data_IF_238837214921
#
_entry.id   IF_238837214921
#
_cell.length_a   1.000
_cell.length_b   1.000
_cell.length_c   1.000
_cell.angle_alpha   90.00
_cell.angle_beta   90.00
_cell.angle_gamma   90.00
#
_symmetry.space_group_name_H-M   'P 1'
#
loop_
_entity.id
_entity.type
_entity.pdbx_description
1 polymer ?
#
# COMPACT_ATOMS: atom_id res chain seq x y z
N UNK A 1 -10.34 -12.91 14.13
CA UNK A 1 -11.96 -11.87 14.27
C UNK A 1 -10.84 -10.81 13.47
N UNK A 2 -12.06 -9.67 13.00
CA UNK A 2 -11.61 -8.88 12.04
C UNK A 2 -11.05 -8.03 12.86
N UNK A 3 -10.32 -6.90 12.38
CA UNK A 3 -9.53 -5.65 12.92
C UNK A 3 -10.74 -4.89 13.16
N UNK A 4 -10.45 -3.75 14.37
CA UNK A 4 -11.44 -2.73 14.46
C UNK A 4 -10.95 -1.20 14.58
N UNK A 5 -11.72 -0.34 14.29
CA UNK A 5 -11.52 0.82 13.84
C UNK A 5 -11.44 1.74 15.68
N UNK A 6 -10.83 2.54 16.28
CA UNK A 6 -10.78 2.90 17.11
C UNK A 6 -11.03 4.88 16.96
N UNK A 7 -11.27 5.31 16.94
CA UNK A 7 -11.99 6.94 16.43
C UNK A 7 -10.64 8.27 17.74
N UNK A 8 -10.15 8.66 16.85
CA UNK A 8 -9.52 9.27 17.84
C UNK A 8 -9.68 10.64 17.35
N UNK A 9 -10.32 11.38 18.87
CA UNK A 9 -10.79 12.73 18.88
C UNK A 9 -9.43 13.58 19.85
N UNK A 10 -9.86 15.06 20.17
CA UNK A 10 -9.27 15.41 20.58
C UNK A 10 -8.61 15.14 22.47
N UNK A 11 -9.56 14.27 22.84
CA UNK A 11 -9.65 13.75 24.41
C UNK A 11 -8.64 12.54 24.48
N UNK A 12 -8.64 11.85 23.23
CA UNK A 12 -8.60 10.22 22.79
C UNK A 12 -6.63 10.34 22.66
N UNK A 13 -6.38 11.36 22.17
CA UNK A 13 -4.90 11.33 21.19
C UNK A 13 -3.89 10.88 22.07
N UNK A 14 -3.46 11.40 23.17
CA UNK A 14 -2.66 11.10 24.12
C UNK A 14 -2.86 10.37 25.03
N UNK A 15 -4.01 9.54 25.51
CA UNK A 15 -4.12 8.33 25.87
C UNK A 15 -3.59 7.11 25.12
N UNK A 16 -4.26 6.88 24.01
CA UNK A 16 -3.72 6.70 22.85
C UNK A 16 -2.35 6.14 22.63
N UNK A 17 -1.82 7.02 22.06
CA UNK A 17 -0.35 7.92 21.85
C UNK A 17 0.48 7.35 23.69
N UNK A 18 0.07 7.22 24.64
CA UNK A 18 0.62 6.30 25.62
C UNK A 18 0.54 5.13 25.76
N UNK A 19 -0.43 4.50 25.81
CA UNK A 19 -0.90 3.02 25.09
C UNK A 19 -0.28 2.52 24.65
N UNK A 20 -0.06 2.90 23.73
CA UNK A 20 0.86 2.32 22.22
C UNK A 20 2.36 2.08 22.21
N UNK A 21 2.68 3.28 22.74
CA UNK A 21 4.25 3.26 23.43
C UNK A 21 4.81 2.92 25.20
N UNK A 22 3.77 2.32 25.97
CA UNK A 22 3.57 1.45 26.88
C UNK A 22 3.49 0.20 26.66
N UNK A 23 2.33 -0.32 25.41
CA UNK A 23 2.65 -1.84 24.90
C UNK A 23 3.51 -1.57 23.93
N UNK A 24 4.30 -1.11 23.60
CA UNK A 24 5.88 -1.41 22.74
C UNK A 24 6.77 -1.14 23.81
N UNK A 25 6.91 -0.49 24.45
CA UNK A 25 8.20 -0.75 26.12
C UNK A 25 7.86 -2.40 26.54
N UNK A 26 6.81 -2.27 26.59
CA UNK A 26 6.66 -3.87 27.30
C UNK A 26 6.96 -4.98 26.33
N UNK A 27 6.86 -5.11 25.13
CA UNK A 27 7.26 -6.02 24.13
C UNK A 27 8.86 -5.44 23.97
N UNK A 28 10.00 -4.59 24.76
CA UNK A 28 10.97 -4.15 23.83
C UNK A 28 12.11 -5.31 23.81
N UNK A 29 11.86 -6.49 24.66
CA UNK A 29 13.09 -7.84 24.53
C UNK A 29 12.31 -8.63 23.50
N UNK A 30 11.41 -8.66 22.74
CA UNK A 30 10.71 -8.87 21.40
C UNK A 30 10.88 -8.63 20.73
N UNK A 31 11.12 -7.37 20.19
CA UNK A 31 11.06 -6.30 19.19
C UNK A 31 12.57 -5.72 18.92
N UNK A 32 13.06 -6.06 17.59
CA UNK A 32 14.17 -5.34 17.48
C UNK A 32 14.23 -3.33 17.52
N UNK A 33 14.85 -3.51 18.34
CA UNK A 33 15.43 -1.51 18.63
C UNK A 33 16.04 -1.08 17.09
N UNK A 34 15.28 -1.43 15.86
CA UNK A 34 15.82 -0.78 14.81
C UNK A 34 14.76 0.72 14.47
N UNK A 35 15.35 1.41 13.33
CA UNK A 35 15.24 3.33 12.82
C UNK A 35 14.31 2.00 11.79
N UNK A 36 13.60 0.82 11.36
CA UNK A 36 12.73 0.42 10.75
C UNK A 36 13.65 0.34 9.18
N UNK A 37 14.63 0.60 8.64
CA UNK A 37 15.28 -0.08 7.87
C UNK A 37 15.50 -1.50 7.41
N UNK A 38 14.45 -2.03 6.36
CA UNK A 38 14.68 -3.59 6.47
C UNK A 38 16.30 -3.84 6.11
N UNK A 39 16.77 -3.34 5.44
CA UNK A 39 18.58 -3.80 5.28
C UNK A 39 19.52 -2.82 5.08
N UNK A 40 19.86 -2.07 6.05
CA UNK A 40 21.22 -0.82 5.84
C UNK A 40 22.52 -1.21 5.00
N UNK A 41 22.41 -2.43 5.01
CA UNK A 41 24.02 -3.02 4.39
C UNK A 41 24.03 -3.64 2.67
N UNK A 42 23.06 -4.07 2.79
CA UNK A 42 22.80 -4.50 1.16
C UNK A 42 22.43 -3.57 0.36
N UNK A 43 22.98 -3.61 -0.91
CA UNK A 43 22.66 -2.60 -2.06
C UNK A 43 21.32 -3.23 -2.84
N UNK A 44 21.13 -5.15 -2.55
CA UNK A 44 19.67 -5.62 -3.33
C UNK A 44 18.98 -6.48 -2.52
N UNK A 45 17.98 -6.57 -2.06
CA UNK A 45 17.20 -7.00 -1.03
C UNK A 45 16.74 -8.08 -2.10
N UNK A 46 16.26 -9.25 -1.78
CA UNK A 46 15.24 -10.11 -2.38
C UNK A 46 14.45 -10.50 -1.43
N UNK A 47 12.80 -10.53 -1.15
CA UNK A 47 11.98 -10.67 -0.52
C UNK A 47 10.95 -11.16 -0.78
N UNK A 48 10.23 -12.47 0.04
CA UNK A 48 8.88 -13.14 -0.02
C UNK A 48 7.78 -12.60 0.56
N UNK A 49 6.95 -12.17 -0.14
CA UNK A 49 5.48 -11.71 0.34
C UNK A 49 4.71 -13.55 0.58
N UNK A 50 4.20 -14.03 1.54
CA UNK A 50 4.10 -15.25 1.38
C UNK A 50 3.18 -15.08 2.75
N UNK A 51 2.01 -16.55 2.53
CA UNK A 51 1.49 -17.09 3.89
C UNK A 51 1.94 -17.73 4.83
N UNK A 52 1.91 -16.64 6.11
CA UNK A 52 2.60 -17.09 7.12
C UNK A 52 1.95 -18.92 7.53
N UNK A 53 3.24 -19.70 7.86
CA UNK A 53 3.35 -21.22 7.97
C UNK A 53 4.11 -21.54 6.55
N UNK A 54 4.20 -21.12 5.91
CA UNK A 54 5.07 -21.30 4.31
C UNK A 54 6.71 -21.58 4.70
N UNK A 55 6.71 -20.51 5.13
CA UNK A 55 8.21 -20.00 5.91
C UNK A 55 8.99 -21.41 6.65
N UNK A 56 8.33 -22.11 7.50
CA UNK A 56 8.91 -22.73 7.97
C UNK A 56 8.92 -24.57 7.63
N UNK A 57 8.58 -24.08 6.60
CA UNK A 57 8.26 -25.72 5.86
C UNK A 57 9.36 -25.56 4.57
N UNK A 58 10.14 -24.52 4.42
CA UNK A 58 11.28 -24.13 2.85
C UNK A 58 12.43 -24.71 4.07
N UNK A 59 12.36 -24.55 5.55
CA UNK A 59 13.75 -24.57 6.24
C UNK A 59 13.56 -25.88 6.33
N UNK A 60 12.71 -26.53 6.61
CA UNK A 60 13.07 -28.20 6.49
C UNK A 60 12.71 -29.05 4.76
N UNK A 61 12.74 -27.67 3.75
CA UNK A 61 12.43 -28.56 2.13
C UNK A 61 13.88 -28.64 1.89
N UNK A 62 14.90 -27.86 2.23
CA UNK A 62 16.89 -27.48 1.82
C UNK A 62 17.37 -29.11 1.68
N UNK A 63 16.65 -30.18 2.72
CA UNK A 63 17.14 -31.44 2.81
C UNK A 63 16.20 -32.36 1.61
N UNK A 64 14.96 -32.25 0.67
CA UNK A 64 14.27 -33.14 -0.12
C UNK A 64 14.44 -32.11 -1.57
N UNK A 65 15.04 -32.47 -2.39
CA UNK A 65 14.94 -32.46 -3.43
C UNK A 65 13.52 -33.21 -4.10
N UNK A 66 12.70 -32.33 -5.58
CA UNK A 66 12.20 -33.24 -6.42
C UNK A 66 10.80 -33.37 -6.02
N UNK A 67 10.28 -32.41 -7.10
CA UNK A 67 8.80 -33.33 -7.59
C UNK A 67 7.66 -33.56 -6.49
N UNK A 68 6.44 -32.35 -6.22
CA UNK A 68 5.15 -32.67 -6.69
C UNK A 68 4.69 -31.97 -6.49
N UNK A 69 3.79 -31.07 -7.65
CA UNK A 69 2.92 -29.73 -6.86
C UNK A 69 1.68 -30.58 -6.27
N UNK A 70 1.94 -30.30 -5.26
CA UNK A 70 0.56 -30.85 -4.26
C UNK A 70 -0.50 -29.02 -3.88
N UNK A 71 -1.42 -29.25 -4.69
CA UNK A 71 -2.71 -29.05 -3.65
C UNK A 71 -2.98 -29.21 -2.44
N UNK A 72 -2.83 -27.97 -1.68
CA UNK A 72 -3.47 -27.91 -0.47
C UNK A 72 -5.11 -27.80 0.10
N UNK A 73 -5.71 -28.25 0.35
CA UNK A 73 -6.99 -27.81 0.16
C UNK A 73 -7.61 -28.08 1.80
N UNK A 74 -8.08 -26.66 2.59
CA UNK A 74 -8.80 -26.66 3.59
C UNK A 74 -9.18 -24.97 3.97
N UNK A 75 -10.06 -24.84 4.56
CA UNK A 75 -10.81 -23.58 4.74
C UNK A 75 -11.49 -22.14 4.19
N UNK A 76 -12.46 -22.04 3.14
CA UNK A 76 -12.59 -21.01 2.76
C UNK A 76 -11.49 -19.71 2.33
N UNK A 77 -10.47 -20.40 2.04
CA UNK A 77 -9.23 -19.45 1.31
C UNK A 77 -9.16 -18.90 0.03
N UNK A 78 -9.11 -17.90 0.10
CA UNK A 78 -8.80 -17.08 -0.67
C UNK A 78 -7.50 -17.21 -1.07
N UNK A 79 -6.87 -18.31 -1.49
CA UNK A 79 -5.61 -18.22 -1.91
C UNK A 79 -5.03 -17.10 -2.72
N UNK A 80 -4.17 -16.39 -1.59
CA UNK A 80 -3.38 -15.19 -2.62
C UNK A 80 -2.29 -16.01 -2.92
N UNK A 81 -1.94 -15.02 -4.01
CA UNK A 81 -0.35 -15.52 -4.33
C UNK A 81 0.62 -15.10 -3.51
N UNK A 82 1.85 -16.06 -3.72
CA UNK A 82 2.90 -15.47 -3.16
C UNK A 82 3.44 -14.93 -4.08
N UNK A 83 4.47 -14.39 -3.72
CA UNK A 83 5.42 -12.80 -4.30
C UNK A 83 6.50 -13.16 -3.98
N UNK A 84 7.36 -12.74 -5.06
CA UNK A 84 8.90 -13.03 -4.72
C UNK A 84 9.16 -11.62 -5.37
N UNK A 85 10.03 -10.69 -4.98
CA UNK A 85 10.59 -9.17 -5.44
C UNK A 85 11.98 -9.00 -5.08
N UNK A 86 12.48 -8.59 -6.04
CA UNK A 86 13.84 -7.89 -5.75
C UNK A 86 13.94 -6.68 -6.07
N UNK A 87 14.88 -6.07 -4.87
CA UNK A 87 14.64 -4.49 -4.88
C UNK A 87 16.10 -4.37 -4.73
N UNK A 88 16.78 -3.18 -5.83
CA UNK A 88 18.04 -2.67 -5.68
C UNK A 88 18.17 -1.52 -4.67
N UNK A 89 18.42 -1.46 -3.66
CA UNK A 89 18.48 -0.15 -2.92
C UNK A 89 19.91 0.83 -3.01
N UNK A 90 19.60 2.13 -3.16
CA UNK A 90 20.77 3.17 -2.82
C UNK A 90 21.49 3.26 -1.66
N UNK A 91 21.84 2.19 -1.35
CA UNK A 91 23.05 2.40 -0.09
C UNK A 91 24.35 3.59 0.05
N UNK A 92 24.48 3.79 -1.09
CA UNK A 92 25.60 5.05 -1.29
C UNK A 92 24.56 6.20 -1.24
N UNK A 93 23.75 6.64 -1.64
CA UNK A 93 22.49 7.56 -1.19
C UNK A 93 21.98 8.18 -0.01
N UNK A 94 21.87 6.87 0.85
CA UNK A 94 21.87 6.66 2.31
C UNK A 94 22.40 7.43 3.19
N UNK A 95 23.81 7.71 2.59
CA UNK A 95 25.11 8.40 3.47
C UNK A 95 25.37 9.81 2.76
N UNK A 96 24.76 10.09 1.79
CA UNK A 96 25.13 11.57 1.02
C UNK A 96 24.58 12.79 1.55
N UNK A 97 25.24 13.46 2.16
CA UNK A 97 24.61 14.68 2.83
C UNK A 97 24.31 15.71 1.11
N UNK A 98 24.95 15.57 0.67
CA UNK A 98 24.83 16.21 -1.29
C UNK A 98 23.94 15.57 -1.71
N UNK A 99 23.89 14.45 -1.77
CA UNK A 99 22.63 13.86 -2.63
C UNK A 99 21.20 13.74 -1.82
N UNK A 100 21.09 13.48 -0.92
CA UNK A 100 19.40 13.52 0.06
C UNK A 100 19.82 14.90 1.31
N UNK A 101 20.07 15.85 0.93
CA UNK A 101 19.32 16.75 2.01
C UNK A 101 19.25 16.53 3.58
N UNK A 102 19.63 15.14 3.94
CA UNK A 102 19.84 15.02 5.15
C UNK A 102 17.77 13.83 5.25
N UNK A 103 17.27 13.94 4.14
CA UNK A 103 16.46 12.85 4.08
C UNK A 103 16.77 11.48 3.35
N UNK A 104 17.05 10.67 4.25
CA UNK A 104 17.29 9.44 4.23
C UNK A 104 16.70 8.49 3.70
N UNK A 105 15.33 8.65 3.71
CA UNK A 105 14.42 7.77 3.52
C UNK A 105 13.62 7.22 2.16
N UNK A 106 13.54 8.13 0.90
CA UNK A 106 13.58 7.57 -0.30
C UNK A 106 14.46 6.42 -0.90
N UNK A 107 15.69 6.28 -0.17
CA UNK A 107 16.49 5.32 -0.82
C UNK A 107 16.69 3.81 -0.44
N UNK A 108 15.89 3.45 0.25
CA UNK A 108 15.82 2.34 1.07
C UNK A 108 14.58 1.14 1.24
N UNK A 109 14.33 0.54 1.22
CA UNK A 109 13.01 -0.43 1.89
C UNK A 109 12.75 -0.52 3.21
N UNK A 110 11.62 0.34 3.55
CA UNK A 110 11.46 0.54 5.01
C UNK A 110 10.66 -0.97 5.17
N UNK A 111 10.57 -1.63 6.52
CA UNK A 111 10.02 -2.70 7.28
C UNK A 111 8.58 -2.62 7.10
N UNK A 112 7.80 -1.19 7.47
CA UNK A 112 6.56 -0.94 7.59
C UNK A 112 6.01 -1.33 5.86
N UNK A 113 6.54 -1.30 4.89
CA UNK A 113 5.50 -1.86 3.23
C UNK A 113 5.76 -3.36 3.85
N UNK A 114 6.63 -4.16 3.60
CA UNK A 114 6.65 -5.75 3.37
C UNK A 114 5.59 -6.01 4.82
N UNK A 115 5.72 -5.78 5.78
CA UNK A 115 4.86 -5.65 7.32
C UNK A 115 3.12 -5.72 7.02
N UNK A 116 3.06 -4.44 6.42
CA UNK A 116 1.09 -4.13 5.83
C UNK A 116 1.27 -4.87 4.59
N UNK A 117 1.68 -4.93 3.95
CA UNK A 117 1.42 -6.17 2.51
C UNK A 117 0.64 -7.17 3.08
N UNK A 118 1.87 -7.98 3.90
CA UNK A 118 1.18 -9.82 4.15
C UNK A 118 0.15 -9.24 5.51
N UNK A 119 0.41 -8.27 6.05
CA UNK A 119 -0.89 -8.30 6.98
C UNK A 119 -1.82 -8.16 6.03
N UNK A 120 -1.95 -7.44 5.43
CA UNK A 120 -3.16 -6.83 4.25
C UNK A 120 -3.32 -8.29 3.54
N UNK A 121 -2.84 -8.63 2.58
CA UNK A 121 -3.18 -10.49 2.27
C UNK A 121 -3.25 -11.32 2.69
N UNK A 122 -2.60 -11.75 3.99
CA UNK A 122 -2.72 -13.18 4.42
C UNK A 122 -3.17 -12.84 5.82
N UNK A 123 -3.60 -12.10 6.59
CA UNK A 123 -3.91 -11.72 8.08
C UNK A 123 -5.63 -12.14 7.71
N UNK A 124 -6.48 -12.83 8.34
CA UNK A 124 -7.69 -12.92 8.41
C UNK A 124 -8.33 -11.77 8.79
N UNK A 125 -7.73 -11.21 9.87
CA UNK A 125 -8.18 -9.57 10.46
C UNK A 125 -8.54 -8.62 9.19
N UNK A 126 -7.34 -8.54 8.65
CA UNK A 126 -7.58 -7.50 7.21
C UNK A 126 -8.57 -7.55 6.37
N UNK A 127 -9.40 -9.12 6.49
CA UNK A 127 -10.59 -9.31 5.95
C UNK A 127 -11.42 -8.21 4.96
N UNK A 128 -11.92 -7.26 6.04
CA UNK A 128 -12.77 -6.07 5.87
C UNK A 128 -12.23 -5.24 4.43
N UNK A 129 -10.71 -4.92 4.28
CA UNK A 129 -10.44 -4.41 3.34
C UNK A 129 -10.47 -5.05 2.23
N UNK A 130 -10.25 -6.54 1.55
CA UNK A 130 -10.43 -7.25 1.02
C UNK A 130 -12.05 -7.82 0.20
N UNK A 131 -13.31 -7.48 1.58
CA UNK A 131 -14.39 -8.19 1.37
C UNK A 131 -14.93 -6.56 1.00
N UNK A 132 -14.81 -5.99 1.59
CA UNK A 132 -15.96 -4.61 1.58
C UNK A 132 -16.92 -4.87 2.77
N UNK A 133 -16.64 -4.35 3.88
CA UNK A 133 -17.52 -4.90 4.78
C UNK A 133 -17.84 -3.20 6.03
N UNK A 134 -19.08 -3.68 6.70
CA UNK A 134 -19.15 -2.29 7.95
C UNK A 134 -17.98 -3.24 9.13
N UNK A 135 -17.52 -2.10 9.64
CA UNK A 135 -16.41 -2.67 10.41
C UNK A 135 -16.35 -1.47 11.60
N UNK A 136 -16.24 -2.13 12.74
CA UNK A 136 -16.55 -1.75 14.29
C UNK A 136 -16.00 -0.68 14.53
N UNK A 137 -16.28 0.53 14.76
CA UNK A 137 -16.13 1.72 15.25
C UNK A 137 -16.29 1.49 16.84
N UNK A 138 -14.70 2.31 17.78
CA UNK A 138 -15.24 2.09 19.46
C UNK A 138 -14.38 3.40 19.09
N UNK A 139 -15.41 4.41 20.14
CA UNK A 139 -15.14 5.94 20.75
C UNK A 139 -15.26 5.50 22.11
N UNK A 140 -13.59 5.87 23.05
CA UNK A 140 -13.72 5.65 24.18
C UNK A 140 -14.26 4.25 24.87
N UNK A 141 -15.26 4.68 25.93
CA UNK A 141 -15.47 3.69 27.23
C UNK A 141 -17.35 3.20 26.78
N UNK A 142 -17.68 3.86 25.46
CA UNK A 142 -18.92 4.26 25.13
C UNK A 142 -19.33 2.76 23.92
N UNK A 143 -19.82 2.17 24.10
CA UNK A 143 -20.34 0.69 23.59
C UNK A 143 -21.52 0.67 22.04
N UNK A 144 -21.67 2.21 21.96
CA UNK A 144 -22.50 2.36 20.98
C UNK A 144 -22.11 1.76 19.53
N UNK A 145 -22.14 0.79 19.24
CA UNK A 145 -22.20 -0.47 18.28
C UNK A 145 -21.80 1.08 16.65
N UNK A 146 -21.34 1.73 16.66
CA UNK A 146 -21.23 2.34 15.26
C UNK A 146 -20.36 1.67 14.27
N UNK A 147 -20.48 1.81 13.57
CA UNK A 147 -19.75 0.75 12.07
C UNK A 147 -19.63 2.07 10.69
N UNK A 148 -18.27 1.75 10.42
CA UNK A 148 -17.85 2.87 9.50
C UNK A 148 -17.95 1.66 8.03
N UNK A 149 -18.69 1.84 6.86
CA UNK A 149 -18.71 1.31 5.60
C UNK A 149 -17.38 1.42 5.11
N UNK A 150 -16.14 0.29 5.18
CA UNK A 150 -15.29 0.76 3.95
C UNK A 150 -15.71 -0.35 2.42
N UNK A 151 -15.24 0.74 1.64
CA UNK A 151 -15.12 0.28 0.34
C UNK A 151 -14.15 -1.11 0.44
N UNK A 152 -13.93 -1.81 -0.64
CA UNK A 152 -12.77 -2.78 -0.82
C UNK A 152 -11.08 -2.03 -1.21
N UNK A 153 -10.26 -2.14 -0.56
CA UNK A 153 -9.49 -1.93 -0.81
C UNK A 153 -8.87 -2.59 -2.08
N UNK A 154 -8.67 -3.72 -1.95
CA UNK A 154 -7.91 -4.66 -2.95
C UNK A 154 -8.96 -5.57 -3.29
N UNK A 155 -9.27 -5.92 -4.76
CA UNK A 155 -10.23 -7.13 -5.37
C UNK A 155 -9.83 -8.33 -5.24
N UNK A 156 -10.27 -9.74 -4.11
CA UNK A 156 -9.65 -11.02 -4.70
C UNK A 156 -10.46 -11.71 -5.46
N UNK A 157 -11.99 -11.20 -6.10
CA UNK A 157 -13.09 -11.70 -5.99
C UNK A 157 -13.21 -10.88 -7.92
N UNK A 158 -13.66 -11.48 -9.02
CA UNK A 158 -14.02 -11.23 -10.21
C UNK A 158 -15.68 -10.75 -10.49
N UNK A 159 -15.79 -10.89 -9.06
CA UNK A 159 -17.49 -10.41 -8.68
C UNK A 159 -17.68 -8.74 -8.53
N UNK A 160 -17.17 -7.76 -8.45
CA UNK A 160 -16.98 -6.62 -7.91
C UNK A 160 -17.21 -6.02 -9.54
N UNK A 161 -18.08 -4.93 -9.78
CA UNK A 161 -18.24 -4.21 -10.54
C UNK A 161 -17.25 -2.56 -10.35
N UNK A 162 -16.70 -2.52 -9.44
CA UNK A 162 -16.26 -1.33 -8.98
C UNK A 162 -15.28 -1.44 -9.26
N UNK A 163 -14.58 0.04 -9.75
CA UNK A 163 -13.64 -0.13 -9.99
C UNK A 163 -12.38 0.77 -9.10
N UNK A 164 -11.03 -0.04 -8.44
CA UNK A 164 -10.64 0.46 -7.40
C UNK A 164 -9.40 1.62 -7.89
N UNK A 165 -8.94 2.64 -7.32
CA UNK A 165 -7.56 2.99 -7.80
C UNK A 165 -6.64 2.82 -6.36
N UNK A 166 -5.55 2.69 -6.31
CA UNK A 166 -4.49 3.41 -5.34
C UNK A 166 -3.78 4.59 -5.32
N UNK A 167 -3.76 5.24 -5.24
CA UNK A 167 -2.34 6.79 -4.80
C UNK A 167 -1.48 6.19 -4.04
N UNK A 168 -0.08 5.96 -3.86
CA UNK A 168 0.80 5.90 -3.38
C UNK A 168 1.37 7.01 -3.10
N UNK A 169 1.88 7.67 -1.65
CA UNK A 169 2.60 8.79 -1.47
C UNK A 169 3.79 8.09 -0.86
N UNK A 170 4.73 8.33 -0.89
CA UNK A 170 6.33 8.90 -0.24
C UNK A 170 6.77 7.13 -0.92
N UNK A 171 6.33 6.41 -1.94
CA UNK A 171 6.79 5.22 -2.39
C UNK A 171 8.32 4.64 -2.31
N UNK A 172 9.18 5.60 -1.97
CA UNK A 172 10.52 5.75 -1.93
C UNK A 172 10.77 4.48 -3.51
N UNK A 173 11.89 4.16 -3.31
CA UNK A 173 12.46 3.34 -4.62
C UNK A 173 11.94 2.05 -4.61
N UNK A 174 11.49 1.85 -3.44
CA UNK A 174 11.34 0.11 -3.32
C UNK A 174 9.97 -0.62 -4.64
N UNK A 175 9.25 0.28 -5.13
CA UNK A 175 8.31 -0.72 -6.43
C UNK A 175 7.30 -1.63 -5.50
N UNK A 176 7.73 -1.81 -4.14
CA UNK A 176 6.61 -3.13 -3.70
C UNK A 176 5.25 -3.82 -4.05
N UNK A 177 4.74 -2.87 -3.51
CA UNK A 177 3.37 -1.89 -3.60
C UNK A 177 2.75 -2.14 -4.60
N UNK A 178 3.35 -1.45 -6.13
CA UNK A 178 2.68 -1.14 -6.96
C UNK A 178 2.72 -2.66 -7.93
N UNK A 179 3.89 -3.52 -7.64
CA UNK A 179 3.70 -4.59 -8.14
C UNK A 179 2.76 -5.77 -7.61
N UNK A 180 2.49 -5.81 -6.78
CA UNK A 180 1.81 -6.95 -5.88
C UNK A 180 0.26 -6.57 -5.59
N UNK A 181 -0.15 -5.01 -5.10
CA UNK A 181 -1.58 -4.14 -5.36
C UNK A 181 -2.44 -3.86 -6.66
N UNK A 182 -1.07 -4.14 -7.34
CA UNK A 182 -1.62 -4.18 -9.21
C UNK A 182 -2.22 -5.27 -9.28
N UNK A 183 -2.44 -6.04 -8.83
CA UNK A 183 -2.74 -7.50 -9.14
C UNK A 183 -4.44 -7.70 -8.79
N UNK A 184 -4.77 -6.41 -8.15
CA UNK A 184 -6.09 -6.60 -6.98
C UNK A 184 -6.69 -4.88 -7.56
N UNK A 185 -6.16 -4.13 -8.23
CA UNK A 185 -7.11 -2.73 -8.60
C UNK A 185 -6.92 -2.62 -10.14
N UNK A 186 -7.72 -1.41 -10.22
CA UNK A 186 -7.70 -1.32 -12.07
C UNK A 186 -6.97 0.19 -12.29
N UNK A 187 -6.02 1.09 -11.29
CA UNK A 187 -5.43 1.81 -11.68
C UNK A 187 -4.89 2.01 -10.63
N UNK A 188 -3.38 1.94 -10.52
CA UNK A 188 -2.21 2.26 -9.52
C UNK A 188 -1.20 3.07 -9.63
N UNK A 189 -1.36 4.43 -8.77
CA UNK A 189 -0.34 5.13 -9.13
C UNK A 189 0.46 5.36 -7.63
N UNK A 190 1.93 5.57 -8.36
CA UNK A 190 3.42 5.29 -7.37
C UNK A 190 3.69 6.94 -7.07
N UNK A 191 3.87 7.40 -6.61
CA UNK A 191 4.53 9.05 -6.44
C UNK A 191 5.22 8.72 -5.21
N UNK A 192 6.57 10.17 -5.45
CA UNK A 192 7.45 10.25 -4.37
C UNK A 192 7.97 11.66 -5.63
N UNK A 193 9.16 11.91 -5.04
CA UNK A 193 10.11 13.14 -5.41
C UNK A 193 10.64 12.85 -6.83
N UNK A 194 10.86 14.10 -7.38
CA UNK A 194 11.85 13.49 -8.65
C UNK A 194 12.48 13.05 -8.70
N UNK A 195 13.80 12.65 -6.96
CA UNK A 195 15.15 12.62 -7.41
C UNK A 195 14.99 10.94 -7.13
N UNK A 196 13.52 10.01 -7.33
CA UNK A 196 13.59 8.76 -6.59
C UNK A 196 13.13 7.91 -7.67
N UNK A 197 12.12 8.76 -8.30
CA UNK A 197 11.46 7.78 -9.46
C UNK A 197 12.12 7.37 -10.23
N UNK A 198 13.71 7.59 -10.71
CA UNK A 198 13.94 6.80 -11.73
C UNK A 198 14.52 5.43 -11.46
N UNK A 199 15.05 5.32 -10.02
CA UNK A 199 14.82 4.25 -9.41
C UNK A 199 13.63 3.23 -8.92
N UNK A 200 12.90 3.88 -8.34
CA UNK A 200 11.24 3.24 -8.22
C UNK A 200 11.34 2.82 -9.57
N UNK A 201 11.20 3.44 -10.73
CA UNK A 201 10.47 2.99 -11.92
C UNK A 201 11.32 1.44 -12.33
N UNK A 202 12.81 1.59 -12.18
CA UNK A 202 13.52 0.27 -12.70
C UNK A 202 12.80 -0.64 -11.46
N UNK A 203 12.70 -0.67 -10.13
CA UNK A 203 12.34 -1.60 -9.47
C UNK A 203 11.18 -2.39 -9.73
N UNK A 204 10.04 -1.31 -9.96
CA UNK A 204 9.04 -2.32 -10.44
C UNK A 204 9.26 -2.50 -12.11
N UNK A 205 9.94 -2.04 -13.14
CA UNK A 205 10.27 -2.73 -14.16
C UNK A 205 10.82 -4.35 -14.00
N UNK A 206 11.71 -4.21 -13.05
CA UNK A 206 12.60 -5.77 -12.53
C UNK A 206 11.75 -6.79 -11.59
N UNK A 207 10.40 -6.22 -11.49
CA UNK A 207 9.49 -7.00 -10.84
C UNK A 207 7.99 -7.19 -11.46
N UNK A 208 7.88 -6.57 -12.67
CA UNK A 208 6.42 -6.84 -13.35
C UNK A 208 6.25 -8.21 -13.66
N UNK A 209 7.01 -9.42 -13.70
CA UNK A 209 6.37 -10.50 -13.26
C UNK A 209 5.47 -11.06 -12.40
N UNK A 210 5.86 -10.22 -11.47
CA UNK A 210 4.49 -10.42 -9.87
C UNK A 210 3.31 -9.91 -10.54
N UNK A 211 2.95 -9.31 -11.36
CA UNK A 211 1.66 -9.63 -11.82
C UNK A 211 1.20 -9.71 -12.60
N UNK A 212 0.62 -11.46 -11.78
CA UNK A 212 0.60 -12.61 -12.21
C UNK A 212 -1.39 -12.33 -12.69
N UNK A 213 -1.90 -11.58 -11.89
CA UNK A 213 -3.87 -11.53 -12.34
C UNK A 213 -3.99 -10.51 -13.40
N UNK A 214 -3.02 -9.43 -13.65
CA UNK A 214 -3.53 -8.29 -14.53
C UNK A 214 -2.10 -7.97 -15.52
N UNK A 215 -2.84 -7.56 -16.67
CA UNK A 215 -1.92 -7.16 -17.56
C UNK A 215 -2.00 -5.72 -17.00
N UNK A 216 -0.47 -5.38 -17.35
CA UNK A 216 -0.22 -4.11 -17.23
C UNK A 216 0.19 -2.92 -18.62
N UNK A 217 -0.31 -1.79 -18.16
CA UNK A 217 -0.28 -0.53 -19.13
C UNK A 217 0.54 0.35 -18.53
N UNK A 218 1.36 1.10 -18.84
CA UNK A 218 1.74 2.05 -18.25
C UNK A 218 2.52 3.07 -19.11
N UNK A 219 2.42 4.42 -18.94
CA UNK A 219 2.80 5.78 -20.22
C UNK A 219 4.19 5.75 -19.88
N UNK A 220 4.40 5.83 -17.87
CA UNK A 220 5.22 6.33 -17.36
C UNK A 220 5.89 5.31 -17.59
N UNK A 221 6.27 4.35 -17.60
CA UNK A 221 7.61 2.85 -17.90
C UNK A 221 7.49 2.51 -19.23
N UNK A 222 6.40 3.13 -20.14
CA UNK A 222 6.41 2.85 -21.73
C UNK A 222 6.05 1.59 -21.66
N UNK A 223 5.16 0.90 -21.16
CA UNK A 223 4.49 -0.19 -21.46
C UNK A 223 3.20 -0.49 -21.97
N UNK A 224 3.18 -0.70 -23.54
CA UNK A 224 2.21 -0.37 -24.23
C UNK A 224 1.28 -1.65 -24.31
N UNK A 225 -0.40 -1.80 -24.05
CA UNK A 225 -1.19 -2.81 -24.65
C UNK A 225 -0.72 -3.80 -25.52
N UNK A 226 -0.44 -5.31 -25.58
CA UNK A 226 -0.35 -6.03 -26.62
C UNK A 226 -1.23 -6.14 -27.86
N UNK A 227 -0.81 -6.20 -29.06
CA UNK A 227 -1.93 -5.79 -30.33
C UNK A 227 -3.06 -6.75 -30.22
N UNK A 228 -3.90 -6.49 -30.67
CA UNK A 228 -5.26 -7.17 -30.68
C UNK A 228 -4.99 -8.81 -31.25
N UNK A 229 -5.22 -9.47 -30.79
CA UNK A 229 -4.99 -10.87 -31.42
C UNK A 229 -5.63 -10.81 -33.00
N UNK A 230 -4.84 -11.49 -33.97
CA UNK A 230 -5.52 -11.37 -35.56
C UNK A 230 -6.70 -11.97 -35.63
N UNK A 231 -7.66 -11.34 -36.51
CA UNK A 231 -9.08 -11.79 -36.70
C UNK A 231 -8.73 -13.61 -37.13
N UNK A 232 -9.54 -14.76 -36.68
CA UNK A 232 -9.46 -15.95 -36.94
C UNK A 232 -9.64 -16.01 -38.53
N UNK A 233 -8.44 -16.94 -38.63
CA UNK A 233 -9.21 -17.50 -39.96
C UNK A 233 -10.00 -17.96 -40.66
N UNK A 234 -10.79 -17.50 -41.51
CA UNK A 234 -11.80 -18.71 -42.14
C UNK A 234 -11.79 -19.61 -41.92
N UNK A 235 -13.23 -20.27 -41.69
CA UNK A 235 -13.17 -22.03 -40.77
C UNK A 235 -13.13 -22.50 -42.10
N UNK A 236 -11.73 -23.46 -42.22
CA UNK A 236 -11.48 -24.58 -42.90
C UNK A 236 -11.55 -25.38 -41.80
N UNK A 237 -12.62 -26.41 -41.48
CA UNK A 237 -12.69 -27.96 -41.47
C UNK A 237 -12.00 -28.05 -39.77
N UNK A 238 -13.34 -28.73 -38.53
CA UNK A 238 -12.98 -29.41 -37.81
C UNK A 238 -11.60 -30.09 -37.13
N UNK A 239 -11.96 -29.91 -35.54
CA UNK A 239 -11.03 -30.10 -34.15
C UNK A 239 -9.40 -29.80 -34.44
N UNK A 240 -9.33 -28.66 -33.64
CA UNK A 240 -8.66 -28.71 -32.09
C UNK A 240 -9.69 -28.06 -31.47
N UNK A 241 -10.32 -27.85 -30.54
CA UNK A 241 -10.87 -26.74 -29.18
C UNK A 241 -9.62 -26.12 -28.77
N UNK A 242 -8.11 -25.58 -29.34
CA UNK A 242 -7.64 -24.72 -28.21
C UNK A 242 -8.55 -23.48 -27.93
N UNK A 243 -8.72 -23.79 -26.48
CA UNK A 243 -8.99 -22.86 -25.30
C UNK A 243 -8.56 -21.95 -25.00
N UNK A 244 -8.35 -20.88 -26.06
CA UNK A 244 -6.99 -19.53 -25.50
C UNK A 244 -7.67 -19.19 -24.10
N UNK A 245 -6.98 -19.06 -23.28
CA UNK A 245 -7.57 -18.14 -21.78
C UNK A 245 -7.66 -17.18 -22.00
N UNK A 246 -8.71 -16.44 -21.19
CA UNK A 246 -9.47 -15.17 -21.26
C UNK A 246 -8.34 -14.16 -21.08
N UNK A 247 -8.63 -13.03 -21.94
CA UNK A 247 -7.82 -12.15 -22.12
C UNK A 247 -7.93 -11.52 -20.24
N UNK A 248 -6.53 -11.41 -19.19
CA UNK A 248 -6.63 -11.01 -18.15
C UNK A 248 -6.89 -9.54 -18.21
N UNK A 249 -7.62 -8.88 -16.99
CA UNK A 249 -8.00 -7.75 -16.58
C UNK A 249 -6.95 -6.48 -16.93
N UNK A 250 -7.36 -5.38 -17.22
CA UNK A 250 -5.58 -4.26 -17.36
C UNK A 250 -5.53 -3.49 -16.12
N UNK A 251 -4.68 -3.70 -15.18
CA UNK A 251 -4.02 -2.59 -14.76
C UNK A 251 -3.52 -1.04 -15.87
N UNK A 252 -3.87 -0.72 -14.65
CA UNK A 252 -3.17 1.06 -15.22
C UNK A 252 -2.20 1.31 -14.16
N UNK A 253 -1.18 1.61 -14.49
CA UNK A 253 0.21 1.60 -13.50
C UNK A 253 0.81 3.12 -13.77
N UNK A 254 1.37 3.55 -13.49
CA UNK A 254 2.06 5.33 -13.35
C UNK A 254 2.41 5.63 -12.41
N UNK A 255 3.98 5.84 -12.66
CA UNK A 255 4.78 6.73 -11.31
C UNK A 255 4.81 8.24 -12.10
N UNK A 256 4.93 8.97 -11.05
CA UNK A 256 4.72 10.40 -11.08
C UNK A 256 5.37 11.08 -10.00
N UNK A 257 5.91 12.31 -10.36
CA UNK A 257 6.60 13.16 -9.19
C UNK A 257 5.64 13.98 -8.33
N UNK A 258 5.75 13.68 -7.24
CA UNK A 258 4.44 14.42 -6.73
C UNK A 258 5.01 14.93 -4.97
N UNK A 259 5.59 16.24 -5.08
CA UNK A 259 6.28 16.97 -3.81
C UNK A 259 4.93 17.80 -3.13
N UNK A 260 4.56 17.16 -1.95
CA UNK A 260 3.70 17.97 -1.01
C UNK A 260 3.95 18.88 -0.45
N UNK A 261 5.04 19.53 -0.59
CA UNK A 261 5.91 20.79 -0.13
C UNK A 261 5.27 22.14 -1.36
N UNK A 262 5.08 21.64 -2.48
CA UNK A 262 5.06 22.56 -3.77
C UNK A 262 3.36 21.99 -4.47
N UNK A 263 2.84 20.70 -3.81
CA UNK A 263 1.37 21.04 -4.46
C UNK A 263 0.32 22.18 -4.22
N UNK A 264 -0.07 22.47 -5.29
CA UNK A 264 -1.40 22.92 -4.89
C UNK A 264 -2.76 22.46 -6.07
N UNK A 265 -3.16 21.43 -6.00
CA UNK A 265 -4.41 21.33 -7.03
C UNK A 265 -5.50 22.10 -7.24
N UNK A 266 -5.85 23.25 -6.30
CA UNK A 266 -7.25 23.90 -6.75
C UNK A 266 -6.63 24.74 -7.57
N UNK A 267 -5.48 25.01 -8.22
CA UNK A 267 -4.95 25.71 -9.33
C UNK A 267 -4.98 24.83 -10.65
N UNK A 268 -5.75 24.77 -11.59
CA UNK A 268 -6.28 23.95 -12.96
C UNK A 268 -5.17 23.84 -13.48
N UNK A 269 -3.38 25.33 -13.60
CA UNK A 269 -2.52 24.42 -14.42
C UNK A 269 -1.86 23.84 -13.72
N UNK A 270 -1.49 23.53 -12.09
CA UNK A 270 -1.05 22.62 -11.16
C UNK A 270 -1.57 21.43 -11.94
N UNK A 271 -3.12 21.48 -11.52
CA UNK A 271 -3.78 20.03 -11.74
C UNK A 271 -3.85 19.22 -13.04
N UNK A 272 -4.04 20.01 -14.05
CA UNK A 272 -3.35 19.70 -15.50
C UNK A 272 -2.01 19.26 -15.76
N UNK A 273 -1.24 19.33 -14.95
CA UNK A 273 0.38 18.69 -14.61
C UNK A 273 0.33 17.48 -14.26
N UNK A 274 -0.80 16.85 -13.53
CA UNK A 274 -1.39 15.70 -13.14
C UNK A 274 -1.90 15.02 -13.61
N UNK A 275 -2.13 14.04 -14.86
CA UNK A 275 -2.75 13.39 -15.39
C UNK A 275 -3.27 12.23 -15.01
N UNK A 276 -2.11 11.94 -14.03
CA UNK A 276 -2.53 10.24 -13.46
C UNK A 276 -3.16 10.15 -12.56
N UNK A 277 -3.14 11.95 -11.55
CA UNK A 277 -4.62 11.74 -10.57
C UNK A 277 -6.07 12.16 -11.73
N UNK A 278 -6.02 12.85 -12.77
CA UNK A 278 -6.86 12.29 -13.66
C UNK A 278 -7.45 11.21 -14.19
N UNK A 279 -6.30 10.56 -14.40
CA UNK A 279 -6.48 9.08 -14.80
C UNK A 279 -7.73 7.90 -13.30
N UNK A 280 -7.02 8.21 -11.93
CA UNK A 280 -8.13 7.90 -11.47
C UNK A 280 -9.28 8.17 -10.88
N UNK A 281 -9.42 9.91 -11.32
CA UNK A 281 -10.85 10.24 -10.88
C UNK A 281 -11.94 9.98 -12.48
N UNK A 282 -11.19 9.79 -13.56
CA UNK A 282 -11.95 9.00 -14.84
C UNK A 282 -12.12 7.96 -15.01
N UNK A 283 -11.89 6.75 -13.96
CA UNK A 283 -11.57 5.50 -14.09
C UNK A 283 -12.21 4.65 -13.07
N UNK A 284 -12.04 5.41 -11.89
CA UNK A 284 -12.52 4.59 -10.58
C UNK A 284 -13.60 4.95 -9.65
N UNK A 285 -14.09 4.32 -9.05
CA UNK A 285 -15.42 4.76 -8.07
C UNK A 285 -14.59 5.05 -6.63
N UNK A 286 -13.63 4.48 -6.27
CA UNK A 286 -13.29 4.62 -5.48
C UNK A 286 -11.94 4.96 -5.55
N UNK A 287 -10.70 5.53 -4.62
CA UNK A 287 -9.23 5.35 -4.29
C UNK A 287 -8.98 5.35 -3.20
N UNK A 288 -7.81 4.40 -2.44
CA UNK A 288 -7.42 4.49 -1.57
C UNK A 288 -5.71 5.14 -1.59
N UNK A 289 -5.46 6.18 -0.78
CA UNK A 289 -4.26 6.75 -0.31
C UNK A 289 -3.39 5.63 0.54
N UNK A 290 -2.54 5.51 -0.34
CA UNK A 290 -1.25 4.32 1.01
C UNK A 290 0.04 4.81 1.04
N UNK A 291 -0.05 5.65 2.63
CA UNK A 291 1.31 6.28 2.85
C UNK A 291 2.49 5.35 3.92
N UNK A 292 3.44 4.86 3.47
CA UNK A 292 4.05 3.81 4.25
C UNK A 292 5.24 4.56 4.74
N UNK A 293 5.12 4.57 6.32
CA UNK A 293 6.75 5.18 6.91
C UNK A 293 7.01 6.69 6.32
N UNK A 294 5.88 7.84 6.07
CA UNK A 294 6.10 8.79 5.55
C UNK A 294 6.26 9.99 7.01
N UNK A 295 5.85 9.18 7.96
CA UNK A 295 5.68 10.10 9.01
C UNK A 295 6.85 9.94 10.25
N UNK A 296 8.43 10.40 9.87
CA UNK A 296 9.62 9.93 10.70
C UNK A 296 10.20 11.69 11.22
N UNK A 297 9.84 13.01 10.36
CA UNK A 297 10.41 14.23 10.93
C UNK A 297 9.11 15.26 11.20
N UNK A 298 9.03 16.00 12.09
CA UNK A 298 7.62 17.12 12.31
C UNK A 298 7.51 17.97 10.96
N UNK A 299 8.78 18.41 10.08
CA UNK A 299 8.50 19.21 8.98
C UNK A 299 7.73 18.71 7.66
N UNK A 300 7.61 17.73 7.89
CA UNK A 300 6.39 16.68 6.97
C UNK A 300 5.53 16.28 6.91
N UNK A 301 5.11 16.69 8.07
CA UNK A 301 4.14 16.48 8.90
C UNK A 301 2.60 17.55 7.89
N UNK A 302 2.63 18.80 7.94
CA UNK A 302 2.22 19.61 7.64
C UNK A 302 2.08 19.73 5.97
N UNK A 303 3.13 19.49 5.39
CA UNK A 303 3.01 19.56 3.66
C UNK A 303 2.01 18.14 3.57
N UNK A 304 2.17 16.96 4.14
CA UNK A 304 1.56 15.50 4.00
C UNK A 304 0.15 16.03 4.26
N UNK A 305 -0.37 16.36 5.07
CA UNK A 305 -1.72 16.53 5.73
C UNK A 305 -2.24 17.34 4.75
N UNK A 306 -1.56 18.40 4.49
CA UNK A 306 -2.12 19.63 3.45
C UNK A 306 -2.44 18.90 1.80
N UNK A 307 -1.65 18.21 1.70
CA UNK A 307 -1.37 17.64 0.28
C UNK A 307 -2.36 16.45 -0.15
N UNK A 308 -2.96 15.28 0.96
CA UNK A 308 -4.02 14.36 1.47
C UNK A 308 -5.15 15.70 1.62
N UNK A 309 -4.79 16.73 1.81
CA UNK A 309 -6.66 17.56 1.95
C UNK A 309 -6.79 18.01 0.41
N UNK A 310 -5.91 18.17 -0.17
CA UNK A 310 -6.08 18.39 -2.03
C UNK A 310 -6.50 17.87 -2.42
N UNK A 311 -5.51 16.39 -2.08
CA UNK A 311 -5.88 15.26 -3.31
C UNK A 311 -7.50 14.86 -2.43
N UNK A 312 -8.10 14.60 -1.52
CA UNK A 312 -9.38 14.28 -0.58
C UNK A 312 -10.45 15.21 -1.76
N UNK A 313 -9.94 16.36 -1.67
CA UNK A 313 -11.23 17.40 -2.08
C UNK A 313 -10.82 17.18 -3.88
N UNK A 314 -10.04 17.28 -4.53
CA UNK A 314 -9.97 17.12 -5.68
C UNK A 314 -10.77 15.72 -6.03
N UNK A 315 -9.95 14.49 -5.76
CA UNK A 315 -11.31 13.41 -5.88
C UNK A 315 -12.45 13.40 -5.29
N UNK A 316 -13.20 13.91 -4.10
CA UNK A 316 -14.56 13.88 -4.19
C UNK A 316 -15.43 14.97 -4.88
N UNK A 317 -14.94 16.36 -4.90
CA UNK A 317 -15.49 17.21 -5.41
C UNK A 317 -15.34 17.33 -7.30
N UNK A 318 -14.41 16.83 -7.71
CA UNK A 318 -13.90 16.76 -9.15
C UNK A 318 -14.50 15.83 -9.44
N UNK A 319 -14.28 14.58 -8.94
CA UNK A 319 -14.46 13.12 -9.28
C UNK A 319 -15.27 12.36 -8.56
N UNK A 320 -16.11 12.68 -7.83
CA UNK A 320 -16.79 12.26 -7.34
C UNK A 320 -16.97 10.74 -6.52
N UNK A 321 -15.43 10.34 -6.11
CA UNK A 321 -14.67 9.40 -5.47
C UNK A 321 -14.90 8.83 -3.82
N UNK A 322 -15.18 7.57 -3.58
CA UNK A 322 -14.92 7.36 -2.26
C UNK A 322 -13.71 7.70 -2.39
N UNK A 323 -12.89 8.42 -1.31
CA UNK A 323 -11.92 8.57 -0.44
C UNK A 323 -11.65 8.48 0.84
N UNK A 324 -10.11 7.30 0.57
CA UNK A 324 -10.02 6.67 2.27
C UNK A 324 -8.22 7.01 1.95
N UNK A 325 -7.56 6.61 2.97
CA UNK A 325 -6.43 6.85 3.29
C UNK A 325 -5.66 5.80 4.04
N UNK A 326 -4.82 5.47 3.94
CA UNK A 326 -4.11 4.52 5.04
C UNK A 326 -2.53 5.01 5.32
N UNK A 327 -2.26 5.22 6.76
CA UNK A 327 -1.05 5.61 7.20
C UNK A 327 -0.39 4.88 7.78
N UNK A 328 0.70 4.11 7.57
CA UNK A 328 1.71 3.29 8.45
C UNK A 328 2.80 4.17 8.88
N UNK A 329 3.13 4.16 10.17
CA UNK A 329 4.02 4.76 10.91
C UNK A 329 4.79 3.74 11.90
N UNK A 330 6.12 3.67 11.58
CA UNK A 330 7.07 3.11 12.64
C UNK A 330 7.06 3.53 13.69
N UNK A 331 6.73 3.03 14.66
CA UNK A 331 6.99 4.24 16.22
C UNK A 331 8.08 4.56 16.64
N UNK A 332 8.81 5.67 16.62
CA UNK A 332 10.10 6.15 16.22
C UNK A 332 10.26 6.95 18.11
N UNK A 333 9.84 8.11 17.62
CA UNK A 333 9.46 8.90 18.25
C UNK A 333 7.63 9.30 19.06
N UNK A 334 7.60 9.19 19.99
CA UNK A 334 5.94 9.53 20.72
C UNK A 334 5.43 10.93 20.06
N UNK A 335 6.71 11.59 20.05
CA UNK A 335 6.27 13.19 20.13
C UNK A 335 6.06 13.52 18.69
N UNK A 336 6.91 13.04 18.01
CA UNK A 336 6.61 12.97 15.96
C UNK A 336 5.09 12.28 16.06
N UNK A 337 4.79 10.95 16.60
CA UNK A 337 3.64 10.42 16.49
C UNK A 337 2.38 11.41 17.15
N UNK A 338 2.49 11.94 18.12
CA UNK A 338 1.46 12.82 18.74
C UNK A 338 1.57 13.78 17.72
N UNK A 339 1.92 14.36 17.68
CA UNK A 339 2.07 15.69 16.58
C UNK A 339 1.55 15.74 15.82
N UNK A 340 1.82 14.46 14.73
CA UNK A 340 1.06 14.07 13.68
C UNK A 340 -0.60 13.77 13.99
N UNK A 341 -0.98 13.24 14.79
CA UNK A 341 -2.12 13.16 15.33
C UNK A 341 -2.72 14.40 15.73
N UNK A 342 -2.40 15.16 16.41
CA UNK A 342 -3.01 16.46 16.59
C UNK A 342 -3.05 17.48 15.87
N UNK A 343 -2.17 17.34 14.67
CA UNK A 343 -2.01 18.07 13.75
C UNK A 343 -3.14 17.37 12.43
N UNK A 344 -3.29 16.17 12.28
CA UNK A 344 -4.08 15.71 11.84
C UNK A 344 -5.91 16.14 12.37
N UNK A 345 -6.20 15.71 13.46
CA UNK A 345 -7.69 15.37 14.06
C UNK A 345 -8.23 17.33 14.29
N UNK A 346 -6.59 17.80 15.07
CA UNK A 346 -7.38 18.99 15.59
C UNK A 346 -6.95 20.32 14.63
N UNK A 347 -6.35 20.31 13.97
CA UNK A 347 -5.75 21.47 13.12
C UNK A 347 -6.50 20.95 11.12
N UNK A 348 -5.97 19.86 11.06
CA UNK A 348 -6.86 19.69 9.89
C UNK A 348 -8.01 19.09 9.45
N UNK A 349 -8.35 18.42 10.96
CA UNK A 349 -10.33 17.92 11.45
C UNK A 349 -10.46 16.84 10.36
N UNK A 350 -8.90 16.11 10.32
CA UNK A 350 -9.86 14.46 9.86
C UNK A 350 -10.49 13.53 10.64
N UNK A 351 -11.00 12.86 10.00
CA UNK A 351 -11.92 11.62 10.36
C UNK A 351 -10.70 10.62 10.89
N UNK A 352 -9.80 10.30 11.76
CA UNK A 352 -8.90 9.34 11.75
C UNK A 352 -9.33 8.06 12.65
N UNK A 353 -8.61 7.41 12.27
CA UNK A 353 -8.91 6.02 13.20
C UNK A 353 -7.79 5.42 13.63
N UNK A 354 -7.60 4.71 14.61
CA UNK A 354 -6.44 3.69 14.30
C UNK A 354 -6.82 2.35 14.16
N UNK A 355 -6.43 1.84 13.73
CA UNK A 355 -6.39 0.44 13.07
C UNK A 355 -6.29 -0.53 13.96
N UNK A 356 -6.95 -1.22 15.18
CA UNK A 356 -6.84 -2.06 16.21
C UNK A 356 -6.97 -3.50 15.76
N UNK A 357 -5.40 -4.10 15.88
CA UNK A 357 -5.69 -5.14 15.62
C UNK A 357 -4.04 -6.27 16.52
N UNK A 358 -4.07 -7.13 16.33
CA UNK A 358 -3.17 -8.20 17.65
C UNK A 358 -1.86 -8.20 16.29
N UNK A 359 -2.22 -8.45 15.24
CA UNK A 359 -0.71 -8.46 14.40
C UNK A 359 -0.22 -7.43 14.74
N UNK A 360 -0.67 -5.87 14.54
CA UNK A 360 0.05 -4.78 14.43
C UNK A 360 0.43 -4.72 15.85
N UNK A 361 -0.60 -4.61 16.47
CA UNK A 361 -0.29 -3.76 18.43
C UNK A 361 1.07 -4.82 18.59
N UNK A 362 1.19 -6.44 18.48
CA UNK A 362 2.54 -6.90 18.37
C UNK A 362 3.96 -6.68 17.71
N UNK A 363 3.62 -5.60 17.19
CA UNK A 363 4.67 -5.02 16.14
C UNK A 363 5.12 -3.53 16.57
N UNK A 364 6.32 -2.93 16.27
CA UNK A 364 6.42 -1.26 16.50
C UNK A 364 5.92 -0.63 14.94
N UNK A 365 4.79 -1.37 14.21
CA UNK A 365 3.99 -0.40 13.49
C UNK A 365 2.46 0.08 14.04
N UNK A 366 2.23 1.34 13.95
CA UNK A 366 0.47 1.57 13.77
C UNK A 366 0.44 1.90 12.61
N UNK A 367 -1.37 1.58 12.06
CA UNK A 367 -1.94 2.21 10.89
C UNK A 367 -3.19 2.58 10.98
N UNK A 368 -2.61 3.71 10.30
CA UNK A 368 -4.53 4.56 10.80
C UNK A 368 -5.01 4.87 9.68
N UNK A 369 -6.20 5.10 9.56
CA UNK A 369 -7.24 5.29 8.64
C UNK A 369 -7.51 6.52 8.57
N UNK A 370 -7.97 7.46 7.30
CA UNK A 370 -8.66 8.89 7.55
C UNK A 370 -9.78 8.33 6.80
N UNK A 371 -10.41 8.98 6.99
CA UNK A 371 -12.04 8.83 6.33
C UNK A 371 -12.68 10.27 5.50
#
# INVERSE_FOLDING_TARGET
>A
MSFKLWALDEDAIHEHVFERYMQLEGQCGKLPQDLGILDRNRGLLELAIEPIGLQSSRKKKRVRRRNKAGFVQEGEDVAVDSYHVTVEQSISSLHSSRDNDNSTTGYVVWSTTPFFINWLLYSASAAPFRLGSQVEVVNGSSCEGHTLELPKLINLSSSDRGKNAILELGAGISGILPVILGNFVDVYVSTDQKGILNKLKHNIMENLSQLTRKQCESRTLQLKPPPPPPPPPTPKTLDTITTEPPPKPTLKLEVAALDWEKINLQDEKTHSLHPELSLIGKTSSSVYVIAMDVIYNEYLIDPFLKALQELKHVFQTSYNLKFHAIVGIHLRSQEVTTLFLEKAVIEYKYTLYDIVDQTIQASRFNLYLIS
#
